data_IF_635935885232
#
_entry.id   IF_635935885232
#
_cell.length_a   1.000
_cell.length_b   1.000
_cell.length_c   1.000
_cell.angle_alpha   90.00
_cell.angle_beta   90.00
_cell.angle_gamma   90.00
#
_symmetry.space_group_name_H-M   'P 1'
#
loop_
_entity.id
_entity.type
_entity.pdbx_description
1 polymer ?
#
# COMPACT_ATOMS: atom_id res chain seq x y z
N UNK A 1 -9.51 13.69 -14.83
CA UNK A 1 -8.28 12.99 -15.93
C UNK A 1 -8.49 12.60 -17.23
N UNK A 2 -7.50 12.71 -17.98
CA UNK A 2 -7.48 12.28 -19.16
C UNK A 2 -6.46 11.07 -19.56
N UNK A 3 -6.98 9.85 -19.99
CA UNK A 3 -5.93 8.80 -20.54
C UNK A 3 -5.72 9.56 -21.76
N UNK A 4 -4.31 9.61 -21.93
CA UNK A 4 -3.49 9.94 -23.21
C UNK A 4 -3.14 8.23 -23.81
N UNK A 5 -3.24 7.91 -25.12
CA UNK A 5 -3.16 6.59 -25.16
C UNK A 5 -1.92 7.62 -26.37
N UNK A 6 -0.67 7.62 -26.28
CA UNK A 6 0.35 7.71 -26.94
C UNK A 6 1.76 6.36 -26.03
N UNK A 7 2.41 6.18 -27.44
CA UNK A 7 2.52 5.21 -27.20
C UNK A 7 4.03 5.36 -26.30
N UNK A 8 4.36 3.90 -25.59
CA UNK A 8 5.28 3.80 -24.86
C UNK A 8 5.07 4.75 -23.48
N UNK A 9 4.93 3.98 -22.24
CA UNK A 9 4.70 4.18 -20.55
C UNK A 9 3.53 4.81 -21.09
N UNK A 10 2.04 3.94 -20.61
CA UNK A 10 0.75 4.92 -19.97
C UNK A 10 1.66 5.37 -18.38
N UNK A 11 1.05 6.78 -18.87
CA UNK A 11 1.36 7.44 -17.47
C UNK A 11 -0.28 8.61 -17.07
N UNK A 12 -0.29 8.66 -15.68
CA UNK A 12 -1.67 9.53 -15.58
C UNK A 12 -1.00 10.62 -16.03
N UNK A 13 -1.86 11.56 -16.60
CA UNK A 13 -1.99 13.21 -16.54
C UNK A 13 -2.70 13.89 -15.76
N UNK A 14 -2.10 14.53 -14.87
CA UNK A 14 -3.01 15.04 -13.65
C UNK A 14 -2.94 16.48 -14.57
N UNK A 15 -3.73 17.17 -13.80
CA UNK A 15 -4.49 18.37 -14.37
C UNK A 15 -3.84 19.70 -14.13
N UNK A 16 -3.01 18.88 -12.72
CA UNK A 16 -2.73 19.94 -12.14
C UNK A 16 -0.97 19.36 -11.65
N UNK A 17 -0.39 19.92 -11.34
CA UNK A 17 0.82 19.40 -10.04
C UNK A 17 0.77 18.59 -8.95
N UNK A 18 0.79 17.26 -9.35
CA UNK A 18 0.63 16.44 -7.86
C UNK A 18 1.26 16.90 -6.49
N UNK A 19 2.19 17.94 -6.19
CA UNK A 19 2.74 18.10 -5.25
C UNK A 19 1.23 19.09 -4.48
N UNK A 20 0.63 20.07 -5.88
CA UNK A 20 -0.26 20.92 -4.68
C UNK A 20 -1.60 20.60 -4.44
N UNK A 21 -1.77 19.07 -5.12
CA UNK A 21 -3.27 18.42 -4.74
C UNK A 21 -3.51 18.09 -3.12
N UNK A 22 -4.49 18.15 -2.90
CA UNK A 22 -5.28 17.44 -1.46
C UNK A 22 -5.12 16.17 -1.48
N UNK A 23 -4.65 16.00 -0.24
CA UNK A 23 -4.26 14.15 -0.39
C UNK A 23 -6.08 13.82 0.29
N UNK A 24 -6.99 14.50 1.23
CA UNK A 24 -7.97 14.44 1.59
C UNK A 24 -9.02 15.11 0.55
N UNK A 25 -9.75 13.86 0.00
CA UNK A 25 -10.04 12.61 0.05
C UNK A 25 -9.32 11.56 -1.38
N UNK A 26 -8.65 12.90 -1.90
CA UNK A 26 -7.99 11.81 -2.94
C UNK A 26 -7.13 10.54 -2.72
N UNK A 27 -6.44 10.44 -1.65
CA UNK A 27 -5.41 9.83 -1.54
C UNK A 27 -6.38 8.34 -1.05
N UNK A 28 -7.32 8.56 -0.23
CA UNK A 28 -8.52 7.88 0.37
C UNK A 28 -9.45 7.16 -0.85
N UNK A 29 -9.91 7.79 -1.56
CA UNK A 29 -10.98 7.56 -3.04
C UNK A 29 -9.54 6.63 -3.94
N UNK A 30 -8.66 6.65 -4.10
CA UNK A 30 -7.70 6.10 -4.86
C UNK A 30 -7.02 4.72 -4.28
N UNK A 31 -6.80 4.72 -2.97
CA UNK A 31 -6.80 3.60 -2.07
C UNK A 31 -8.05 2.21 -2.20
N UNK A 32 -8.81 3.28 -2.07
CA UNK A 32 -10.65 2.35 -2.44
C UNK A 32 -10.69 1.99 -3.73
N UNK A 33 -10.00 2.52 -4.97
CA UNK A 33 -10.38 2.16 -6.36
C UNK A 33 -9.09 1.17 -6.24
N UNK A 34 -8.45 0.75 -5.56
CA UNK A 34 -7.19 -0.26 -5.76
C UNK A 34 -7.80 -1.78 -5.62
N UNK A 35 -9.54 -1.86 -5.54
CA UNK A 35 -10.12 -2.89 -5.31
C UNK A 35 -10.88 -3.15 -6.60
N UNK A 36 -10.80 -1.87 -7.72
CA UNK A 36 -11.35 -2.01 -8.62
C UNK A 36 -11.02 -2.95 -10.05
N UNK A 37 -11.62 -3.73 -10.50
CA UNK A 37 -11.55 -4.66 -11.84
C UNK A 37 -11.12 -4.18 -12.88
N UNK A 38 -12.09 -2.94 -13.31
CA UNK A 38 -12.80 -2.65 -14.48
C UNK A 38 -11.50 -1.39 -15.03
N UNK A 39 -10.96 -1.93 -16.22
CA UNK A 39 -10.07 -0.63 -16.97
C UNK A 39 -11.12 0.35 -17.09
N UNK A 40 -10.89 1.52 -16.89
CA UNK A 40 -9.53 2.15 -16.36
C UNK A 40 -9.16 2.16 -15.19
N UNK A 41 -10.40 2.60 -14.41
CA UNK A 41 -10.32 2.58 -13.14
C UNK A 41 -9.41 1.97 -12.06
N UNK A 42 -9.12 0.69 -12.84
CA UNK A 42 -7.62 -0.18 -11.31
C UNK A 42 -6.36 0.66 -12.17
N UNK A 43 -6.31 1.30 -13.51
CA UNK A 43 -4.90 1.71 -13.88
C UNK A 43 -4.62 3.07 -13.16
N UNK A 44 -6.12 3.71 -13.52
CA UNK A 44 -5.66 5.04 -12.45
C UNK A 44 -6.23 5.07 -10.88
N UNK A 45 -6.48 4.22 -10.41
CA UNK A 45 -6.11 4.09 -9.05
C UNK A 45 -4.23 3.70 -8.28
N UNK A 46 -4.32 2.66 -9.24
CA UNK A 46 -2.82 2.35 -8.62
C UNK A 46 -1.44 3.19 -9.11
N UNK A 47 -1.78 3.46 -10.35
CA UNK A 47 -0.82 5.18 -10.60
C UNK A 47 -1.04 6.06 -9.98
N UNK A 48 -2.15 6.95 -9.74
CA UNK A 48 -2.65 7.41 -8.94
C UNK A 48 -2.47 7.51 -7.42
N UNK A 49 -2.41 6.65 -6.68
CA UNK A 49 -1.97 6.17 -5.18
C UNK A 49 -0.67 5.95 -5.31
N UNK A 50 -0.07 5.57 -6.37
CA UNK A 50 1.44 5.54 -6.53
C UNK A 50 2.36 7.39 -6.42
N UNK A 51 1.94 7.68 -7.70
CA UNK A 51 2.21 9.36 -7.55
C UNK A 51 2.05 9.73 -6.81
N UNK A 52 1.11 10.09 -6.00
CA UNK A 52 1.22 11.17 -4.60
C UNK A 52 1.64 10.86 -3.81
N UNK A 53 2.01 9.25 -3.41
CA UNK A 53 2.78 8.89 -2.47
C UNK A 53 4.17 9.49 -2.74
N UNK A 54 4.72 9.99 -3.75
CA UNK A 54 6.12 10.11 -4.13
C UNK A 54 6.01 11.79 -4.13
N UNK A 55 5.47 12.68 -3.74
CA UNK A 55 5.27 13.87 -3.90
C UNK A 55 5.87 14.31 -3.23
N UNK A 56 6.92 15.84 -3.04
CA UNK A 56 7.67 16.37 -1.69
C UNK A 56 6.31 16.62 -0.80
N UNK A 57 6.77 16.20 0.19
CA UNK A 57 5.47 16.54 1.75
C UNK A 57 4.59 15.28 2.05
N UNK A 58 4.89 14.34 1.58
CA UNK A 58 3.75 13.18 1.05
C UNK A 58 3.75 12.41 2.85
N UNK A 59 4.57 12.41 3.26
CA UNK A 59 4.34 11.64 4.95
C UNK A 59 3.48 12.77 5.87
N UNK A 60 3.59 14.47 5.41
CA UNK A 60 2.82 15.05 6.39
C UNK A 60 1.15 15.24 5.88
N UNK A 61 1.18 14.72 4.97
CA UNK A 61 -0.46 14.39 4.28
C UNK A 61 -1.02 13.17 4.33
N UNK A 62 -0.05 12.44 4.36
CA UNK A 62 -0.41 10.76 4.76
C UNK A 62 -0.97 10.27 6.04
N UNK A 63 0.32 10.90 6.82
CA UNK A 63 0.29 9.98 7.68
C UNK A 63 -1.11 11.02 8.97
N UNK A 64 -1.66 12.00 8.95
CA UNK A 64 -2.91 12.15 9.53
C UNK A 64 -4.41 11.14 8.79
N UNK A 65 -4.06 11.22 7.80
CA UNK A 65 -5.03 10.00 6.71
C UNK A 65 -5.26 8.14 7.42
N UNK A 66 -4.07 8.10 8.17
CA UNK A 66 -3.77 6.47 8.33
C UNK A 66 -5.33 5.93 9.21
N UNK A 67 -5.89 6.33 9.58
CA UNK A 67 -6.90 5.64 10.64
C UNK A 67 -8.23 5.66 9.54
N UNK A 68 -8.05 6.14 8.50
CA UNK A 68 -9.13 5.98 7.39
C UNK A 68 -9.07 5.35 6.36
N UNK A 69 -7.27 5.10 5.48
CA UNK A 69 -6.57 4.32 4.76
C UNK A 69 -6.33 3.24 5.16
N UNK A 70 -6.06 2.65 6.44
CA UNK A 70 -6.03 1.28 6.80
C UNK A 70 -7.44 0.13 6.63
N UNK A 71 -8.22 1.04 7.47
CA UNK A 71 -9.22 -0.22 6.88
C UNK A 71 -9.27 -0.43 5.25
N UNK A 72 -9.35 0.77 4.60
CA UNK A 72 -8.98 0.14 2.40
C UNK A 72 -8.87 -0.82 2.15
N UNK A 73 -7.29 -0.27 2.72
CA UNK A 73 -6.36 -1.16 2.34
C UNK A 73 -6.40 -2.59 2.76
N UNK A 74 -6.72 -2.78 4.02
CA UNK A 74 -7.23 -4.25 4.90
C UNK A 74 -8.00 -4.80 3.98
N UNK A 75 -9.30 -4.25 3.38
CA UNK A 75 -10.65 -4.55 2.70
C UNK A 75 -9.61 -5.12 1.05
N UNK A 76 -8.89 -4.61 0.79
CA UNK A 76 -7.97 -4.81 -0.56
C UNK A 76 -6.91 -6.41 -0.05
N UNK A 77 -6.54 -5.97 1.03
CA UNK A 77 -5.72 -7.46 1.34
C UNK A 77 -6.48 -9.04 1.84
N UNK A 78 -7.62 -8.66 2.18
CA UNK A 78 -8.88 -9.63 2.82
C UNK A 78 -9.37 -10.12 1.47
N UNK A 79 -9.25 -9.39 0.07
CA UNK A 79 -10.21 -9.78 -0.92
C UNK A 79 -10.23 -11.25 -1.59
N UNK A 80 -10.59 -11.83 -2.26
CA UNK A 80 -10.72 -13.30 -2.66
C UNK A 80 -9.95 -12.90 -4.45
N UNK A 81 -10.22 -12.21 -4.86
CA UNK A 81 -9.28 -11.40 -5.85
C UNK A 81 -7.95 -11.88 -5.35
N UNK A 82 -6.88 -12.22 -6.51
CA UNK A 82 -5.40 -12.59 -6.23
C UNK A 82 -4.92 -11.03 -6.53
N UNK A 83 -5.18 -10.25 -7.79
CA UNK A 83 -4.64 -9.06 -8.12
C UNK A 83 -5.55 -7.96 -7.48
N UNK A 84 -6.06 -8.05 -7.23
CA UNK A 84 -6.62 -6.96 -5.61
C UNK A 84 -5.96 -7.20 -4.63
N UNK A 85 -5.83 -8.37 -4.05
CA UNK A 85 -4.54 -8.49 -3.04
C UNK A 85 -3.42 -8.09 -3.31
N UNK A 86 -2.76 -8.74 -4.71
CA UNK A 86 -1.34 -7.90 -4.97
C UNK A 86 -1.39 -6.91 -4.65
N UNK A 87 -2.34 -5.66 -5.49
CA UNK A 87 -2.33 -4.00 -5.52
C UNK A 87 -2.40 -4.23 -4.17
N UNK A 88 -3.22 -4.61 -3.37
CA UNK A 88 -3.18 -4.16 -1.62
C UNK A 88 -1.87 -4.35 -1.28
N UNK A 89 -1.39 -5.29 -1.30
CA UNK A 89 0.11 -5.57 -1.06
C UNK A 89 1.29 -4.54 -1.06
N UNK A 90 1.00 -4.03 -2.67
CA UNK A 90 2.27 -3.39 -3.21
C UNK A 90 2.06 -1.80 -2.67
N UNK A 91 0.88 -1.55 -2.52
CA UNK A 91 0.01 -0.53 -2.00
C UNK A 91 0.82 -0.53 -0.45
N UNK A 92 0.25 -1.08 0.57
CA UNK A 92 0.35 -0.99 1.53
C UNK A 92 2.33 -0.98 1.76
N UNK A 93 3.03 -1.92 0.87
CA UNK A 93 4.29 -1.41 1.00
C UNK A 93 4.86 0.11 0.00
N UNK A 94 4.21 1.22 -0.32
CA UNK A 94 4.52 1.99 -0.67
C UNK A 94 3.64 2.87 0.25
N UNK A 95 2.98 3.03 0.99
CA UNK A 95 2.24 3.60 2.08
C UNK A 95 3.72 3.70 3.19
N UNK A 96 3.90 2.30 3.33
CA UNK A 96 4.83 2.15 4.41
C UNK A 96 6.19 2.79 4.28
N UNK A 97 6.77 2.95 3.17
CA UNK A 97 7.89 3.59 2.48
C UNK A 97 7.68 5.46 3.27
N UNK A 98 6.95 5.93 2.80
CA UNK A 98 6.54 6.95 3.32
C UNK A 98 5.55 7.24 4.68
N UNK A 99 5.57 7.14 5.10
CA UNK A 99 4.69 7.25 6.72
C UNK A 99 5.50 6.16 7.53
N UNK A 100 6.54 5.19 7.42
CA UNK A 100 7.85 4.05 8.09
C UNK A 100 7.05 4.16 9.29
N UNK A 101 7.48 4.51 10.90
CA UNK A 101 7.12 4.10 11.95
C UNK A 101 5.64 4.42 12.70
N UNK A 102 5.28 5.54 11.41
CA UNK A 102 3.41 5.87 11.81
C UNK A 102 2.97 5.02 12.11
N UNK A 103 3.35 3.59 10.98
CA UNK A 103 2.71 2.70 10.79
C UNK A 103 1.80 1.74 11.75
N UNK A 104 2.61 1.66 12.42
CA UNK A 104 3.24 0.36 13.59
C UNK A 104 2.11 0.62 14.31
N UNK A 105 1.62 1.59 14.70
CA UNK A 105 0.30 1.71 15.29
C UNK A 105 -0.86 1.06 14.86
N UNK A 106 -1.40 0.77 13.40
CA UNK A 106 -2.12 -0.23 12.75
C UNK A 106 -1.29 -1.34 11.95
N UNK A 107 -0.31 -1.73 11.91
CA UNK A 107 0.87 -3.05 11.37
C UNK A 107 -0.46 -3.81 12.26
N UNK A 108 -0.48 -4.13 13.36
CA UNK A 108 -1.20 -5.48 13.82
C UNK A 108 -2.32 -5.88 13.10
N UNK A 109 -3.22 -4.82 12.49
CA UNK A 109 -4.68 -5.31 11.75
C UNK A 109 -4.44 -5.69 10.44
N UNK A 110 -3.41 -4.93 9.52
CA UNK A 110 -2.64 -5.56 8.51
C UNK A 110 -1.81 -6.97 8.29
N UNK A 111 -1.30 -7.15 9.73
CA UNK A 111 -0.61 -8.49 9.63
C UNK A 111 -1.34 -9.85 9.46
N UNK A 112 -2.50 -9.73 10.54
CA UNK A 112 -3.23 -10.61 10.55
C UNK A 112 -3.91 -10.84 9.33
N UNK A 113 -3.90 -9.82 8.36
CA UNK A 113 -4.34 -10.24 7.03
C UNK A 113 -3.50 -11.30 6.10
N UNK A 114 -2.39 -10.58 6.25
CA UNK A 114 -1.19 -11.43 5.82
C UNK A 114 -0.93 -12.61 5.82
N UNK A 115 -1.39 -13.02 7.44
CA UNK A 115 -0.93 -14.05 7.64
C UNK A 115 -1.75 -15.31 7.43
N UNK A 116 -3.37 -14.69 7.04
CA UNK A 116 -4.03 -15.75 6.02
C UNK A 116 -3.26 -16.07 4.98
N UNK A 117 -3.03 -15.09 4.26
CA UNK A 117 -2.54 -15.57 3.14
C UNK A 117 -1.17 -15.83 2.55
N UNK A 118 -0.49 -15.94 4.09
CA UNK A 118 0.80 -16.51 3.97
C UNK A 118 0.72 -18.01 3.66
N UNK A 119 -0.50 -18.87 4.03
CA UNK A 119 -0.36 -20.10 3.97
C UNK A 119 -0.53 -20.81 2.17
N UNK A 120 -0.83 -19.97 1.24
CA UNK A 120 -0.71 -20.14 0.12
C UNK A 120 0.79 -19.49 -0.45
N UNK A 121 1.12 -20.81 -1.23
CA UNK A 121 2.62 -20.89 -1.93
C UNK A 121 2.30 -19.57 -2.80
N UNK A 122 1.51 -19.37 -3.74
CA UNK A 122 1.65 -18.39 -4.59
C UNK A 122 2.29 -16.94 -3.72
N UNK A 123 1.60 -16.96 -2.44
CA UNK A 123 1.75 -15.47 -1.97
C UNK A 123 2.91 -15.53 -0.87
N UNK A 124 3.21 -16.46 -0.41
CA UNK A 124 3.95 -16.26 0.58
C UNK A 124 5.46 -15.99 0.05
N UNK A 125 5.84 -15.92 -1.11
CA UNK A 125 7.34 -15.14 -1.28
C UNK A 125 6.85 -13.37 -1.39
N UNK A 126 5.78 -12.77 -2.09
CA UNK A 126 5.90 -11.79 -2.34
C UNK A 126 5.06 -10.88 -0.66
N UNK A 127 4.44 -11.86 0.13
CA UNK A 127 4.39 -11.55 1.62
C UNK A 127 5.63 -11.30 2.68
N UNK A 128 6.16 -12.35 2.13
CA UNK A 128 7.73 -11.67 2.74
C UNK A 128 8.44 -10.69 2.35
N UNK A 129 8.37 -10.45 0.99
CA UNK A 129 9.29 -9.30 0.72
C UNK A 129 8.92 -8.13 1.13
N UNK A 130 7.19 -7.94 1.35
CA UNK A 130 6.46 -7.51 1.96
C UNK A 130 6.32 -6.66 3.06
N UNK A 131 7.24 -7.87 3.98
CA UNK A 131 7.17 -8.27 5.48
C UNK A 131 8.60 -7.52 5.98
N UNK A 132 9.88 -7.53 5.12
CA UNK A 132 11.17 -7.31 4.74
C UNK A 132 11.32 -5.74 4.64
N UNK A 133 10.18 -5.26 3.92
CA UNK A 133 10.38 -3.57 3.72
C UNK A 133 9.70 -3.19 4.94
N UNK A 134 8.54 -3.76 5.03
CA UNK A 134 7.98 -3.24 6.20
C UNK A 134 8.29 -3.15 8.04
N UNK A 135 9.52 -3.98 7.85
CA UNK A 135 10.56 -3.81 8.94
C UNK A 135 11.42 -2.89 8.81
N UNK A 136 12.02 -2.94 7.50
CA UNK A 136 13.10 -1.34 6.85
C UNK A 136 12.44 -0.07 7.44
N UNK A 137 11.30 -0.02 6.71
CA UNK A 137 10.88 1.05 7.15
C UNK A 137 10.01 1.78 8.79
N UNK A 138 9.43 1.37 9.00
CA UNK A 138 8.88 0.68 10.59
C UNK A 138 9.84 0.98 11.55
N UNK A 139 10.81 0.40 11.55
CA UNK A 139 12.27 0.42 12.51
C UNK A 139 12.48 -0.99 13.30
N UNK A 140 12.87 -0.78 14.65
CA UNK A 140 12.96 -1.66 15.57
C UNK A 140 12.02 -2.15 16.08
N UNK A 141 10.37 -1.09 16.43
CA UNK A 141 9.26 -1.09 17.04
C UNK A 141 8.75 -2.09 15.82
N UNK A 142 8.73 -2.36 14.67
CA UNK A 142 8.09 -3.10 13.82
C UNK A 142 8.54 -4.24 13.32
N UNK A 143 9.41 -4.65 14.11
CA UNK A 143 10.15 -6.16 14.11
C UNK A 143 9.25 -7.08 15.20
N UNK A 144 9.07 -6.46 16.18
CA UNK A 144 8.82 -7.16 17.37
C UNK A 144 6.83 -7.28 17.30
N UNK A 145 6.06 -6.49 16.46
CA UNK A 145 5.01 -6.30 15.94
C UNK A 145 4.72 -7.67 14.78
N UNK A 146 5.50 -7.69 13.97
CA UNK A 146 5.51 -8.57 12.97
C UNK A 146 5.47 -10.00 13.79
N UNK A 147 7.16 -10.33 14.54
CA UNK A 147 7.54 -11.54 14.76
C UNK A 147 5.81 -12.01 15.83
N UNK A 148 5.35 -10.92 16.77
CA UNK A 148 3.91 -11.51 17.60
C UNK A 148 3.05 -12.01 16.71
N UNK A 149 2.55 -10.96 15.04
CA UNK A 149 2.02 -11.85 14.36
C UNK A 149 1.97 -13.22 13.49
N UNK A 150 3.15 -13.38 13.59
CA UNK A 150 3.76 -13.76 12.11
C UNK A 150 5.25 -14.58 12.96
N UNK A 151 4.95 -15.73 13.81
CA UNK A 151 6.26 -16.23 14.18
C UNK A 151 6.90 -16.70 13.30
N UNK A 152 6.79 -17.11 12.78
CA UNK A 152 7.40 -18.04 11.16
C UNK A 152 8.70 -17.39 10.28
N UNK A 153 8.50 -15.78 10.86
CA UNK A 153 9.26 -14.59 9.97
C UNK A 153 10.58 -14.75 10.53
N UNK A 154 11.57 -14.53 9.57
CA UNK A 154 12.76 -14.64 9.20
C UNK A 154 13.33 -12.89 8.64
N UNK A 155 14.10 -12.64 9.99
CA UNK A 155 14.35 -11.27 9.61
C UNK A 155 15.76 -11.05 8.63
N UNK A 156 15.59 -9.86 7.94
CA UNK A 156 16.54 -9.72 6.93
C UNK A 156 18.14 -9.75 7.76
N UNK A 157 18.05 -9.04 8.68
CA UNK A 157 19.34 -9.12 9.68
C UNK A 157 19.59 -10.32 10.57
N UNK A 158 19.56 -11.49 9.71
CA UNK A 158 20.10 -12.78 10.16
C UNK A 158 21.13 -13.08 9.50
#
# INVERSE_FOLDING_TARGET
FRLVHGSVKHRLQWECSPEILPFDPLLITLAEGLRETKHPYTFVSKEGFRELLLVQGAPEKAVPLLPRLIPVLKAALVHSDDEVFERGLDALVQLSVVVGPSLNHHLKLLLTSLSKRLMDKKFKEPITSALQKLEQHGGSGSLIIIKSKIPTYCSICC
#
